data_IF_992840128595
#
_entry.id   IF_992840128595
#
_cell.length_a   1.000
_cell.length_b   1.000
_cell.length_c   1.000
_cell.angle_alpha   90.00
_cell.angle_beta   90.00
_cell.angle_gamma   90.00
#
_symmetry.space_group_name_H-M   'P 1'
#
loop_
_entity.id
_entity.type
_entity.pdbx_description
1 polymer ?
#
# COMPACT_ATOMS: atom_id res chain seq x y z
N UNK A 1 -50.73 20.09 -78.16
CA UNK A 1 -49.80 19.19 -77.19
C UNK A 1 -49.09 19.91 -76.41
N UNK A 2 -49.51 21.74 -75.46
CA UNK A 2 -48.17 22.03 -74.97
C UNK A 2 -48.45 21.59 -73.42
N UNK A 3 -49.35 21.10 -72.95
CA UNK A 3 -49.12 20.64 -71.41
C UNK A 3 -48.71 19.76 -70.84
N UNK A 4 -48.27 18.74 -71.97
CA UNK A 4 -47.18 17.54 -71.98
C UNK A 4 -45.72 18.24 -71.58
N UNK A 5 -45.51 19.27 -72.78
CA UNK A 5 -44.15 20.14 -72.60
C UNK A 5 -43.65 20.57 -71.52
N UNK A 6 -45.05 21.29 -70.86
CA UNK A 6 -44.82 21.93 -69.56
C UNK A 6 -44.58 20.90 -68.39
N UNK A 7 -45.71 19.71 -68.45
CA UNK A 7 -45.13 18.89 -67.27
C UNK A 7 -43.83 18.03 -67.53
N UNK A 8 -43.41 17.84 -68.97
CA UNK A 8 -42.33 17.40 -69.10
C UNK A 8 -41.07 18.09 -68.61
N UNK A 9 -40.94 19.34 -68.74
CA UNK A 9 -40.06 20.59 -67.95
C UNK A 9 -39.94 21.04 -66.79
N UNK A 10 -41.08 20.76 -66.05
CA UNK A 10 -41.61 20.08 -64.37
C UNK A 10 -40.73 19.05 -64.02
N UNK A 11 -41.12 18.10 -65.12
CA UNK A 11 -40.67 16.92 -64.28
C UNK A 11 -38.82 16.80 -64.44
N UNK A 12 -38.25 17.14 -65.82
CA UNK A 12 -37.02 17.53 -66.04
C UNK A 12 -36.20 18.64 -64.73
N UNK A 13 -36.59 19.60 -64.73
CA UNK A 13 -35.97 20.63 -63.30
C UNK A 13 -36.66 19.84 -62.10
N UNK A 14 -37.46 19.37 -61.85
CA UNK A 14 -37.52 18.35 -60.37
C UNK A 14 -36.77 17.46 -60.15
N UNK A 15 -36.48 16.95 -61.47
CA UNK A 15 -35.00 15.59 -61.47
C UNK A 15 -33.71 16.37 -61.51
N UNK A 16 -33.23 17.14 -62.18
CA UNK A 16 -32.15 18.14 -61.74
C UNK A 16 -32.06 18.83 -60.23
N UNK A 17 -33.22 19.33 -59.81
CA UNK A 17 -33.04 19.66 -58.20
C UNK A 17 -33.15 18.57 -57.41
N UNK A 18 -33.22 17.36 -57.70
CA UNK A 18 -33.27 15.90 -56.84
C UNK A 18 -31.80 15.49 -56.78
N UNK A 19 -30.97 15.85 -58.17
CA UNK A 19 -29.57 15.21 -58.51
C UNK A 19 -28.89 16.43 -57.75
N UNK A 20 -29.02 17.37 -58.00
CA UNK A 20 -27.95 18.92 -56.92
C UNK A 20 -28.83 18.61 -55.55
N UNK A 21 -29.94 17.73 -55.21
CA UNK A 21 -29.71 17.51 -53.77
C UNK A 21 -29.43 16.87 -52.92
N UNK A 22 -28.94 15.25 -54.15
CA UNK A 22 -28.43 14.24 -53.83
C UNK A 22 -26.34 14.87 -53.74
N UNK A 23 -26.24 15.58 -54.52
CA UNK A 23 -25.10 16.02 -54.83
C UNK A 23 -24.64 16.73 -53.56
N UNK A 24 -25.20 17.85 -52.84
CA UNK A 24 -25.30 18.60 -51.91
C UNK A 24 -25.24 17.35 -50.83
N UNK A 25 -25.75 16.75 -50.22
CA UNK A 25 -25.83 15.90 -49.30
C UNK A 25 -24.55 14.72 -49.40
N UNK A 26 -23.77 14.67 -50.63
CA UNK A 26 -22.99 13.71 -50.55
C UNK A 26 -21.76 15.10 -49.87
N UNK A 27 -21.49 16.03 -50.64
CA UNK A 27 -20.51 17.24 -50.33
C UNK A 27 -20.99 17.57 -48.44
N UNK A 28 -22.03 17.17 -48.08
CA UNK A 28 -22.11 17.60 -46.47
C UNK A 28 -21.58 16.39 -45.80
N UNK A 29 -22.25 14.90 -46.61
CA UNK A 29 -21.35 13.86 -45.38
C UNK A 29 -19.85 13.60 -45.43
N UNK A 30 -19.37 14.25 -46.71
CA UNK A 30 -17.93 14.20 -46.72
C UNK A 30 -17.02 15.28 -45.62
N UNK A 31 -17.82 16.40 -45.67
CA UNK A 31 -17.08 17.26 -44.77
C UNK A 31 -17.34 17.10 -43.47
N UNK A 32 -18.48 16.28 -42.93
CA UNK A 32 -18.75 15.83 -41.78
C UNK A 32 -17.42 14.91 -41.43
N UNK A 33 -17.71 13.93 -42.35
CA UNK A 33 -16.65 12.85 -42.09
C UNK A 33 -15.00 13.11 -42.12
N UNK A 34 -15.02 14.16 -42.75
CA UNK A 34 -13.32 14.79 -42.87
C UNK A 34 -13.15 15.54 -41.43
N UNK A 35 -14.68 16.51 -40.77
CA UNK A 35 -14.62 16.65 -39.76
C UNK A 35 -13.88 15.79 -38.25
N UNK A 36 -14.83 14.87 -38.52
CA UNK A 36 -15.01 14.01 -37.36
C UNK A 36 -13.47 13.15 -37.77
N UNK A 37 -12.75 12.59 -39.08
CA UNK A 37 -11.06 12.12 -39.40
C UNK A 37 -10.77 13.58 -38.48
N UNK A 38 -10.57 14.61 -38.84
CA UNK A 38 -9.49 15.98 -38.13
C UNK A 38 -10.05 15.82 -36.04
N UNK A 39 -10.98 15.81 -35.92
CA UNK A 39 -11.72 15.56 -34.71
C UNK A 39 -10.71 14.60 -33.96
N UNK A 40 -10.94 13.50 -34.89
CA UNK A 40 -10.27 12.04 -34.04
C UNK A 40 -8.76 11.69 -34.27
N UNK A 41 -8.08 12.66 -35.64
CA UNK A 41 -6.87 12.71 -35.18
C UNK A 41 -6.20 13.97 -34.24
N UNK A 42 -7.00 15.03 -33.68
CA UNK A 42 -6.36 15.75 -32.99
C UNK A 42 -6.75 15.57 -31.62
N UNK A 43 -7.52 14.25 -30.84
CA UNK A 43 -7.89 13.68 -30.08
C UNK A 43 -6.71 12.74 -30.02
N UNK A 44 -6.50 11.89 -30.99
CA UNK A 44 -5.25 10.70 -30.82
C UNK A 44 -3.89 11.78 -30.50
N UNK A 45 -3.77 12.70 -31.71
CA UNK A 45 -2.21 13.55 -31.47
C UNK A 45 -1.99 14.55 -30.06
N UNK A 46 -3.21 14.13 -29.24
CA UNK A 46 -3.62 14.72 -28.21
C UNK A 46 -2.90 14.38 -26.46
N UNK A 47 -2.24 13.16 -27.02
CA UNK A 47 -1.86 12.18 -25.91
C UNK A 47 -0.62 10.90 -26.20
N UNK A 48 0.84 11.59 -26.36
CA UNK A 48 1.36 11.07 -25.47
C UNK A 48 1.92 11.03 -24.37
N UNK A 49 1.18 10.59 -23.66
CA UNK A 49 1.10 10.10 -22.79
C UNK A 49 2.45 9.64 -21.81
N UNK A 50 3.18 10.50 -21.22
CA UNK A 50 4.09 10.10 -20.83
C UNK A 50 4.01 8.54 -19.98
N UNK A 51 5.04 7.98 -19.76
CA UNK A 51 4.35 6.29 -19.20
C UNK A 51 4.36 7.33 -17.58
N UNK A 52 3.47 6.84 -16.92
CA UNK A 52 3.50 7.09 -15.54
C UNK A 52 4.65 6.91 -15.14
N UNK A 53 5.31 7.75 -13.98
CA UNK A 53 6.45 7.64 -13.51
C UNK A 53 6.44 5.92 -12.73
N UNK A 54 7.31 5.62 -12.20
CA UNK A 54 7.20 4.07 -12.25
C UNK A 54 6.77 4.08 -10.32
N UNK A 55 5.92 3.37 -10.10
CA UNK A 55 5.49 3.47 -8.97
C UNK A 55 6.71 3.77 -7.86
N UNK A 56 6.30 4.77 -6.85
CA UNK A 56 7.28 4.71 -6.02
C UNK A 56 7.70 3.07 -5.45
N UNK A 57 9.01 3.29 -5.08
CA UNK A 57 9.37 2.01 -3.82
C UNK A 57 8.47 1.76 -2.96
N UNK A 58 8.18 1.07 -2.43
CA UNK A 58 7.64 0.34 -0.97
C UNK A 58 8.78 1.00 0.10
N UNK A 59 8.70 2.25 0.85
CA UNK A 59 9.69 2.52 2.26
C UNK A 59 9.10 1.81 2.91
N UNK A 60 9.29 0.66 3.58
CA UNK A 60 9.18 0.22 5.11
C UNK A 60 10.12 0.91 5.99
N UNK A 61 11.16 1.15 6.00
CA UNK A 61 11.88 1.22 7.20
C UNK A 61 12.09 0.68 8.16
N UNK A 62 12.35 0.58 9.79
CA UNK A 62 12.36 0.01 10.74
C UNK A 62 11.16 -0.60 11.11
N UNK A 63 11.13 -2.05 11.02
CA UNK A 63 10.11 -2.60 11.40
C UNK A 63 10.55 -4.00 12.61
N UNK A 64 9.62 -3.81 13.51
CA UNK A 64 9.77 -5.17 14.80
C UNK A 64 9.49 -6.70 13.52
N UNK A 65 10.08 -7.89 14.56
CA UNK A 65 9.83 -9.50 13.98
C UNK A 65 8.13 -9.27 14.32
N UNK A 66 7.59 -8.68 14.68
CA UNK A 66 6.58 -9.03 15.47
C UNK A 66 5.54 -8.39 14.43
N UNK A 67 5.44 -7.30 14.20
CA UNK A 67 5.39 -6.56 13.18
C UNK A 67 5.45 -6.80 11.40
N UNK A 68 6.48 -8.03 11.58
CA UNK A 68 6.82 -8.20 9.89
C UNK A 68 5.93 -9.47 9.80
N UNK A 69 5.09 -10.36 10.51
CA UNK A 69 4.63 -10.98 10.83
C UNK A 69 2.56 -11.11 9.21
N UNK A 70 2.82 -9.66 10.12
CA UNK A 70 1.35 -8.74 9.05
C UNK A 70 1.89 -8.95 7.30
N UNK A 71 3.12 -8.73 7.38
CA UNK A 71 3.79 -8.87 5.67
C UNK A 71 4.09 -9.92 5.21
N UNK A 72 2.78 -11.29 5.20
CA UNK A 72 2.51 -12.64 5.12
C UNK A 72 2.30 -13.16 3.48
N UNK A 73 1.83 -11.89 2.69
CA UNK A 73 1.51 -12.14 1.34
C UNK A 73 -0.44 -12.60 1.54
N UNK A 74 -1.11 -12.50 2.63
CA UNK A 74 -2.58 -12.75 2.96
C UNK A 74 -3.10 -11.82 2.82
N UNK A 75 -2.34 -10.38 3.35
CA UNK A 75 -2.88 -9.01 3.05
C UNK A 75 -2.64 -7.99 1.79
N UNK A 76 -3.71 -8.39 1.06
CA UNK A 76 -3.06 -8.25 -0.15
C UNK A 76 -2.86 -6.07 -0.11
N UNK A 77 -3.68 -5.50 0.74
CA UNK A 77 -3.22 -4.04 1.03
C UNK A 77 -1.70 -3.67 1.40
N UNK A 78 -0.77 -4.57 1.37
CA UNK A 78 0.75 -4.73 2.34
C UNK A 78 1.23 -5.16 1.21
N UNK A 79 2.88 -5.25 0.75
CA UNK A 79 3.52 -5.89 0.26
C UNK A 79 3.90 -7.10 0.97
N UNK A 80 4.47 -8.38 0.16
CA UNK A 80 5.05 -9.73 0.85
C UNK A 80 6.35 -9.36 1.09
N UNK A 81 6.23 -9.83 2.51
CA UNK A 81 8.49 -8.94 2.61
C UNK A 81 8.68 -10.60 3.42
N UNK A 82 9.96 -10.31 3.38
CA UNK A 82 11.31 -11.58 4.07
C UNK A 82 12.12 -10.84 4.66
N UNK A 83 12.68 -11.09 5.99
CA UNK A 83 13.70 -10.60 6.67
C UNK A 83 14.84 -11.44 6.30
N UNK A 84 16.09 -10.88 6.12
CA UNK A 84 17.54 -12.23 6.15
C UNK A 84 18.45 -10.72 6.46
N UNK A 85 18.92 -11.82 7.63
CA UNK A 85 19.81 -10.52 8.63
C UNK A 85 19.40 -9.54 9.07
N UNK A 86 18.67 -9.64 9.36
CA UNK A 86 17.93 -8.40 9.57
C UNK A 86 17.51 -7.39 8.55
N UNK A 87 18.14 -7.78 7.23
CA UNK A 87 17.42 -6.98 6.07
C UNK A 87 16.43 -6.97 5.46
N UNK A 88 15.39 -6.33 5.36
CA UNK A 88 13.51 -6.63 4.85
C UNK A 88 13.82 -6.27 3.29
N UNK A 89 13.20 -7.05 2.71
CA UNK A 89 13.24 -7.27 1.24
C UNK A 89 11.94 -7.59 0.78
N UNK A 90 11.34 -6.77 -0.09
CA UNK A 90 10.08 -6.99 -1.11
C UNK A 90 10.21 -8.13 -1.75
N UNK A 91 9.26 -9.24 -2.02
CA UNK A 91 9.43 -10.28 -2.40
C UNK A 91 7.95 -10.63 -3.24
N UNK A 92 6.94 -9.09 -3.16
CA UNK A 92 6.16 -9.34 -4.47
C UNK A 92 6.22 -9.59 -5.79
N UNK A 93 7.07 -9.23 -6.04
CA UNK A 93 7.42 -9.54 -7.83
C UNK A 93 7.47 -11.07 -7.90
N UNK A 94 7.49 -11.81 -6.97
CA UNK A 94 7.28 -13.15 -7.53
C UNK A 94 6.68 -13.98 -6.74
N UNK A 95 5.34 -13.45 -6.92
CA UNK A 95 3.89 -14.27 -5.93
C UNK A 95 3.70 -15.67 -6.57
N UNK A 96 4.20 -16.23 -7.27
CA UNK A 96 4.57 -17.58 -8.08
C UNK A 96 4.96 -18.13 -7.12
N UNK A 97 5.99 -18.09 -6.41
CA UNK A 97 7.51 -18.24 -5.43
C UNK A 97 6.99 -18.01 -4.06
N UNK A 98 6.11 -16.50 -3.54
CA UNK A 98 5.83 -16.23 -2.04
C UNK A 98 4.30 -16.09 -2.39
N UNK A 99 3.58 -16.03 -2.89
CA UNK A 99 2.11 -15.68 -2.49
C UNK A 99 1.48 -16.72 -1.68
N UNK A 100 -0.19 -16.54 -1.17
CA UNK A 100 -0.28 -17.67 -0.31
C UNK A 100 -0.59 -18.76 -0.93
N UNK A 101 -0.65 -19.69 -0.48
CA UNK A 101 -0.52 -21.93 -0.81
C UNK A 101 0.55 -22.03 -1.68
N UNK A 102 1.53 -20.54 -1.86
CA UNK A 102 2.81 -21.33 -2.34
C UNK A 102 4.11 -22.33 -1.09
N UNK A 103 4.92 -22.86 -1.59
CA UNK A 103 5.94 -23.53 -0.80
C UNK A 103 6.34 -22.66 0.29
N UNK A 104 7.04 -22.08 -0.68
CA UNK A 104 7.95 -20.57 -0.02
C UNK A 104 6.74 -19.35 0.83
N UNK A 105 5.86 -19.39 0.61
CA UNK A 105 4.87 -18.69 1.55
C UNK A 105 4.99 -18.51 2.70
N UNK A 106 5.71 -19.60 3.27
CA UNK A 106 6.06 -19.87 4.78
C UNK A 106 7.39 -19.10 5.52
N UNK A 107 8.08 -18.30 4.09
CA UNK A 107 9.08 -17.84 4.71
C UNK A 107 8.56 -15.99 4.90
N UNK A 108 7.52 -15.70 4.31
CA UNK A 108 6.79 -14.42 4.42
C UNK A 108 6.35 -13.67 5.33
N UNK A 109 6.52 -12.47 6.28
CA UNK A 109 6.26 -12.57 7.25
C UNK A 109 7.17 -12.65 8.49
N UNK A 110 8.69 -13.44 8.10
CA UNK A 110 9.64 -13.89 8.95
C UNK A 110 11.08 -13.77 8.73
N UNK A 111 12.04 -13.70 9.54
CA UNK A 111 13.57 -13.79 9.51
C UNK A 111 13.64 -15.48 9.38
N UNK A 112 14.44 -15.31 7.70
CA UNK A 112 14.78 -16.68 7.10
C UNK A 112 16.33 -16.77 7.27
N UNK A 113 17.24 -16.47 7.63
CA UNK A 113 18.64 -16.19 7.07
C UNK A 113 19.32 -17.80 8.20
N UNK A 114 18.57 -18.31 9.18
CA UNK A 114 19.17 -19.94 9.18
C UNK A 114 18.48 -20.70 8.71
N UNK A 115 17.49 -20.93 8.19
CA UNK A 115 16.40 -21.27 7.42
C UNK A 115 17.47 -21.39 6.28
N UNK A 116 17.63 -20.43 5.48
CA UNK A 116 18.48 -20.03 4.10
C UNK A 116 19.67 -21.45 4.02
N UNK A 117 20.64 -20.60 5.53
CA UNK A 117 21.97 -21.29 5.11
C UNK A 117 21.44 -23.07 5.80
N UNK A 118 20.46 -23.70 6.41
CA UNK A 118 20.21 -25.04 6.90
C UNK A 118 19.52 -25.76 5.37
N UNK A 119 19.03 -24.69 4.37
CA UNK A 119 17.91 -25.35 3.73
C UNK A 119 16.87 -25.70 4.08
N UNK A 120 16.31 -25.29 5.10
CA UNK A 120 14.93 -25.55 6.03
C UNK A 120 13.74 -25.23 5.88
N UNK A 121 12.53 -25.89 6.05
CA UNK A 121 11.58 -25.31 5.55
C UNK A 121 10.16 -24.89 6.95
N UNK A 122 11.22 -25.78 8.41
CA UNK A 122 10.83 -26.10 9.91
C UNK A 122 10.74 -24.48 9.97
N UNK A 123 9.42 -24.15 10.48
CA UNK A 123 9.40 -22.61 11.52
C UNK A 123 10.53 -22.43 12.62
N UNK A 124 10.64 -23.37 13.27
CA UNK A 124 11.65 -23.58 14.08
C UNK A 124 12.96 -22.24 14.03
N UNK A 125 13.47 -22.83 12.33
CA UNK A 125 14.85 -22.32 11.94
C UNK A 125 14.54 -20.46 10.66
N UNK A 126 13.18 -20.28 11.31
CA UNK A 126 12.94 -19.30 11.07
C UNK A 126 13.13 -18.15 11.48
N UNK A 127 14.68 -17.66 12.13
CA UNK A 127 15.59 -17.02 12.89
C UNK A 127 16.90 -16.12 12.26
N UNK A 128 17.03 -15.29 13.05
CA UNK A 128 18.77 -14.28 12.57
C UNK A 128 20.04 -15.05 13.35
N UNK A 129 19.56 -16.04 14.32
CA UNK A 129 20.45 -16.83 15.05
C UNK A 129 21.05 -17.73 14.02
N UNK A 130 22.64 -17.39 13.89
CA UNK A 130 23.48 -18.26 13.13
C UNK A 130 24.27 -19.13 14.05
N UNK A 131 24.12 -19.18 15.21
CA UNK A 131 24.79 -19.98 16.09
C UNK A 131 25.09 -21.24 15.92
N UNK A 132 26.13 -22.07 16.08
CA UNK A 132 26.28 -23.48 15.60
C UNK A 132 26.09 -23.87 13.97
N UNK A 133 25.96 -23.19 13.22
CA UNK A 133 26.43 -23.38 11.85
C UNK A 133 27.85 -23.77 11.34
N UNK A 134 27.67 -24.52 10.52
CA UNK A 134 28.92 -24.87 9.82
C UNK A 134 29.47 -23.77 8.45
N UNK A 135 30.92 -23.56 8.10
CA UNK A 135 31.46 -22.58 7.42
C UNK A 135 30.40 -23.22 5.78
N UNK A 136 29.96 -24.07 5.75
CA UNK A 136 29.28 -24.23 4.42
C UNK A 136 28.27 -23.92 4.25
N UNK A 137 27.78 -24.12 5.32
CA UNK A 137 26.06 -23.57 5.74
C UNK A 137 25.94 -21.84 5.50
N UNK A 138 27.03 -21.46 6.21
CA UNK A 138 27.48 -19.73 6.29
C UNK A 138 27.70 -19.30 4.79
N UNK A 139 28.58 -20.51 4.16
CA UNK A 139 28.73 -19.71 2.56
C UNK A 139 27.07 -19.88 1.74
N UNK A 140 26.34 -20.92 2.22
CA UNK A 140 24.98 -21.07 1.31
C UNK A 140 23.99 -19.96 1.67
N UNK A 141 24.10 -19.34 2.95
CA UNK A 141 23.58 -18.43 3.37
C UNK A 141 24.00 -17.29 2.86
N UNK A 142 25.37 -16.43 2.44
CA UNK A 142 25.89 -15.53 2.01
C UNK A 142 25.76 -15.70 0.66
N UNK A 143 25.56 -16.49 -0.13
CA UNK A 143 25.14 -16.88 -1.45
C UNK A 143 23.70 -16.66 -1.98
N UNK A 144 22.68 -16.88 -1.32
CA UNK A 144 21.58 -16.53 -0.88
C UNK A 144 21.03 -15.31 -0.94
N UNK A 145 21.88 -14.25 0.24
CA UNK A 145 22.21 -13.04 0.10
C UNK A 145 22.05 -12.13 -0.87
N UNK A 146 23.18 -12.53 -1.62
CA UNK A 146 23.40 -11.94 -2.81
C UNK A 146 22.73 -12.47 -3.88
N UNK A 147 21.95 -13.37 -4.05
CA UNK A 147 20.72 -13.72 -5.32
C UNK A 147 19.79 -12.64 -4.32
N UNK A 148 19.46 -12.63 -3.40
CA UNK A 148 18.51 -11.92 -2.64
C UNK A 148 18.61 -10.33 -3.28
N UNK A 149 19.60 -9.68 -2.74
CA UNK A 149 20.18 -8.20 -2.88
C UNK A 149 19.79 -7.97 -4.79
N UNK A 150 20.49 -8.93 -5.65
CA UNK A 150 20.09 -8.74 -6.89
C UNK A 150 18.66 -9.28 -7.81
N UNK A 151 17.85 -9.59 -6.84
CA UNK A 151 16.30 -9.78 -7.60
C UNK A 151 15.71 -9.03 -6.54
N UNK A 152 15.46 -8.61 -5.24
CA UNK A 152 14.51 -7.72 -4.81
C UNK A 152 15.26 -6.77 -4.16
N UNK A 153 14.05 -5.34 -4.13
CA UNK A 153 14.55 -4.80 -3.02
C UNK A 153 14.66 -4.93 -2.18
N UNK A 154 15.56 -4.03 -1.52
CA UNK A 154 15.93 -4.19 0.04
C UNK A 154 14.66 -2.34 0.26
N UNK A 155 13.99 -2.84 1.31
CA UNK A 155 12.90 -1.79 2.05
C UNK A 155 12.70 -1.58 3.22
N UNK A 156 13.62 -1.65 4.14
CA UNK A 156 13.70 -1.86 5.48
C UNK A 156 14.89 -2.80 6.26
N UNK A 157 14.59 -2.49 7.50
CA UNK A 157 15.53 -3.22 8.62
C UNK A 157 14.49 -3.47 9.62
N UNK A 158 14.54 -5.27 9.87
CA UNK A 158 14.35 -5.55 11.42
C UNK A 158 15.24 -5.02 12.52
N UNK A 159 14.22 -4.37 13.68
CA UNK A 159 15.42 -3.77 14.53
C UNK A 159 14.71 -4.50 15.55
N UNK A 160 15.05 -4.58 17.02
CA UNK A 160 14.88 -5.23 18.37
C UNK A 160 13.49 -4.42 18.86
N UNK A 161 12.93 -5.09 19.58
CA UNK A 161 11.50 -4.02 20.45
C UNK A 161 12.35 -2.88 21.01
N UNK A 162 12.07 -1.67 21.16
CA UNK A 162 12.16 -0.88 22.06
C UNK A 162 11.28 -0.87 22.81
N UNK A 163 11.86 -0.53 24.49
CA UNK A 163 10.83 -0.77 25.72
C UNK A 163 11.02 0.54 25.27
N UNK A 164 9.42 1.54 25.79
CA UNK A 164 9.35 2.97 26.24
C UNK A 164 8.78 2.98 27.41
N UNK A 165 9.02 4.27 28.08
CA UNK A 165 8.36 4.41 29.24
C UNK A 165 7.21 5.54 28.56
N UNK A 166 6.51 6.24 29.55
CA UNK A 166 5.47 7.23 29.19
C UNK A 166 5.72 8.81 28.44
N UNK A 167 7.17 8.72 29.56
CA UNK A 167 7.65 9.97 29.10
C UNK A 167 8.34 9.88 27.95
N UNK A 168 9.22 8.80 27.79
CA UNK A 168 9.87 8.60 26.15
C UNK A 168 8.50 8.74 24.96
N UNK A 169 7.39 8.24 24.82
CA UNK A 169 6.47 7.95 24.17
C UNK A 169 6.29 9.62 24.00
N UNK A 170 5.83 10.48 25.32
CA UNK A 170 5.27 11.50 24.87
C UNK A 170 6.12 13.01 23.92
N UNK A 171 7.53 12.05 23.85
CA UNK A 171 8.27 13.28 22.83
C UNK A 171 7.99 12.99 21.71
N UNK A 172 7.00 11.95 21.21
CA UNK A 172 7.35 11.25 19.97
C UNK A 172 5.69 12.21 19.47
N UNK A 173 4.66 13.17 20.08
CA UNK A 173 4.19 13.82 19.69
C UNK A 173 3.96 14.88 18.79
N UNK A 174 4.83 14.85 18.13
CA UNK A 174 4.90 16.00 16.84
C UNK A 174 5.53 17.43 17.27
N UNK A 175 5.83 17.81 18.44
CA UNK A 175 6.42 19.03 18.99
C UNK A 175 7.85 19.34 18.22
N UNK A 176 8.14 17.97 18.29
CA UNK A 176 9.65 18.12 17.33
C UNK A 176 9.35 17.30 16.10
N UNK A 177 9.41 18.41 14.76
CA UNK A 177 9.35 17.62 13.42
C UNK A 177 10.56 16.77 13.31
N UNK A 178 11.80 17.08 14.30
CA UNK A 178 12.71 15.43 13.64
C UNK A 178 12.49 14.22 14.05
N UNK A 179 11.70 14.12 15.07
CA UNK A 179 11.23 12.60 15.87
C UNK A 179 10.07 12.14 14.54
N UNK A 180 10.07 11.29 14.67
CA UNK A 180 8.70 10.04 14.26
C UNK A 180 7.12 10.45 15.38
N UNK A 181 6.21 10.43 14.69
CA UNK A 181 5.10 10.42 15.44
C UNK A 181 4.69 9.11 15.76
N UNK A 182 4.77 8.83 17.41
CA UNK A 182 4.57 7.15 17.78
C UNK A 182 2.72 7.67 18.72
N UNK A 183 2.02 6.24 18.65
CA UNK A 183 1.44 6.32 19.93
C UNK A 183 1.38 4.41 20.61
N UNK A 184 0.52 4.41 21.03
CA UNK A 184 0.56 3.07 21.81
C UNK A 184 -1.02 2.57 21.93
N UNK A 185 -1.44 1.43 21.61
CA UNK A 185 -2.40 0.70 21.51
C UNK A 185 -2.24 -0.76 22.65
N UNK A 186 -2.65 -0.87 23.72
CA UNK A 186 -2.62 -1.84 24.60
C UNK A 186 -0.89 -2.00 25.02
N UNK A 187 -0.58 -0.98 24.73
CA UNK A 187 1.23 -1.23 25.21
C UNK A 187 1.71 -1.40 24.44
N UNK A 188 1.65 -1.72 22.93
CA UNK A 188 2.00 -1.82 21.40
C UNK A 188 2.56 -0.53 20.91
N UNK A 189 3.30 -0.35 20.60
CA UNK A 189 3.81 1.25 20.17
C UNK A 189 4.17 0.97 18.85
N UNK A 190 3.22 2.12 17.90
CA UNK A 190 3.28 1.77 16.16
C UNK A 190 4.18 3.46 16.08
N UNK A 191 4.25 2.94 14.68
CA UNK A 191 4.84 4.37 13.80
C UNK A 191 4.03 5.11 13.36
N UNK A 192 2.99 5.97 13.46
CA UNK A 192 1.97 6.67 12.58
C UNK A 192 2.72 7.81 11.88
N UNK A 193 4.01 8.35 11.80
CA UNK A 193 4.60 9.38 10.93
C UNK A 193 3.86 9.49 9.39
N UNK A 194 3.61 8.29 9.36
CA UNK A 194 2.96 8.07 7.57
C UNK A 194 1.68 8.62 7.71
N UNK A 195 0.88 8.70 8.84
CA UNK A 195 -0.26 9.42 9.31
C UNK A 195 -0.11 11.22 9.84
N UNK A 196 1.09 11.70 9.39
CA UNK A 196 1.04 12.58 10.33
C UNK A 196 -0.13 13.97 9.73
N UNK A 197 -0.78 13.58 8.97
CA UNK A 197 -1.95 14.52 8.56
C UNK A 197 -3.25 14.19 9.65
N UNK A 198 -3.21 13.08 10.35
CA UNK A 198 -3.81 12.98 11.24
C UNK A 198 -3.93 12.99 12.75
N UNK A 199 -2.76 12.87 12.98
CA UNK A 199 -2.01 12.64 14.20
C UNK A 199 -0.76 13.83 14.42
N UNK A 200 -0.57 14.40 13.38
CA UNK A 200 0.41 16.11 13.99
C UNK A 200 -0.17 16.58 14.15
N UNK A 201 0.37 17.58 15.21
CA UNK A 201 0.21 19.01 15.79
C UNK A 201 -1.02 19.50 15.08
N UNK A 202 -1.18 19.31 13.82
CA UNK A 202 -2.31 20.20 13.21
C UNK A 202 -3.70 18.59 12.92
N UNK A 203 -3.26 17.83 13.43
CA UNK A 203 -4.03 16.97 13.26
C UNK A 203 -5.48 16.56 14.42
N UNK A 204 -6.42 16.22 13.03
CA UNK A 204 -7.85 15.80 14.22
C UNK A 204 -7.69 14.82 14.96
N UNK A 205 -6.65 13.87 15.20
CA UNK A 205 -6.70 13.08 16.47
C UNK A 205 -5.47 13.41 17.45
N UNK A 206 -5.83 13.90 18.92
CA UNK A 206 -4.97 14.03 19.86
C UNK A 206 -3.66 13.03 20.27
N UNK A 207 -3.58 11.86 19.31
CA UNK A 207 -3.33 10.99 20.02
C UNK A 207 -1.75 10.31 20.19
N UNK A 208 -1.06 10.68 19.26
CA UNK A 208 0.06 11.47 19.02
C UNK A 208 1.15 11.52 20.54
N UNK A 209 2.21 9.94 20.88
CA UNK A 209 2.76 10.64 21.79
C UNK A 209 2.29 10.08 23.68
N UNK A 210 1.15 9.12 22.83
CA UNK A 210 0.16 8.49 23.98
C UNK A 210 -0.22 7.14 23.98
N UNK A 211 -0.73 6.80 25.51
CA UNK A 211 -1.54 5.29 25.06
C UNK A 211 -3.38 5.22 25.01
N UNK A 212 -3.78 4.88 23.82
CA UNK A 212 -4.88 5.49 23.86
C UNK A 212 -5.97 4.11 23.18
N UNK A 213 -5.59 2.70 23.73
CA UNK A 213 -6.24 1.92 23.78
C UNK A 213 -7.85 2.17 24.52
N UNK A 214 -8.59 2.68 25.43
CA UNK A 214 -9.73 3.17 26.04
C UNK A 214 -10.12 4.20 25.26
N UNK A 215 -9.30 5.13 24.44
CA UNK A 215 -9.90 6.18 23.45
C UNK A 215 -10.35 5.34 22.26
N UNK A 216 -9.69 4.64 21.79
CA UNK A 216 -10.33 3.89 20.75
C UNK A 216 -11.62 2.72 21.33
N UNK A 217 -11.09 2.21 22.36
CA UNK A 217 -12.52 1.29 22.89
C UNK A 217 -14.13 2.34 22.50
N UNK A 218 -13.37 3.55 23.11
CA UNK A 218 -15.02 5.03 23.17
C UNK A 218 -15.08 5.21 22.01
N UNK A 219 -14.71 5.15 21.00
CA UNK A 219 -14.02 6.55 19.92
C UNK A 219 -14.80 7.45 20.82
N UNK A 220 -13.73 7.78 21.43
CA UNK A 220 -13.39 9.31 22.43
C UNK A 220 -12.40 9.65 21.81
N UNK A 221 -11.88 11.27 21.73
CA UNK A 221 -11.18 12.28 21.23
C UNK A 221 -10.53 12.72 22.45
N UNK A 222 -11.22 12.72 23.47
CA UNK A 222 -11.11 13.38 24.86
C UNK A 222 -10.09 13.02 25.64
N UNK A 223 -8.73 13.64 26.07
CA UNK A 223 -7.79 13.47 26.29
C UNK A 223 -8.17 12.45 27.60
N UNK A 224 -8.68 12.68 29.02
CA UNK A 224 -8.98 11.65 29.85
C UNK A 224 -9.23 10.29 29.15
N UNK A 225 -9.36 10.23 27.67
CA UNK A 225 -9.85 8.73 27.28
C UNK A 225 -8.32 8.11 26.71
N UNK A 226 -7.29 9.21 27.04
CA UNK A 226 -6.09 8.71 26.43
C UNK A 226 -5.14 7.86 27.23
N UNK A 227 -5.67 6.91 27.43
CA UNK A 227 -4.69 5.67 28.42
C UNK A 227 -5.24 4.24 28.33
N UNK A 228 -4.65 3.57 29.34
CA UNK A 228 -4.75 1.87 29.01
C UNK A 228 -5.89 1.51 30.15
N UNK A 229 -6.34 2.28 30.89
CA UNK A 229 -7.45 1.45 31.75
C UNK A 229 -8.93 1.42 31.26
N UNK A 230 -9.11 -0.05 30.62
CA UNK A 230 -9.99 -1.07 30.05
C UNK A 230 -10.91 -1.44 31.14
N UNK A 231 -11.29 -0.97 32.02
CA UNK A 231 -12.37 -1.12 33.22
C UNK A 231 -13.64 -0.61 33.02
N UNK A 232 -14.60 -1.24 33.72
CA UNK A 232 -15.94 -1.07 33.25
C UNK A 232 -16.40 -0.76 31.56
N UNK A 233 -15.89 -1.19 30.80
CA UNK A 233 -15.66 -1.42 29.36
C UNK A 233 -16.76 -2.34 29.30
N UNK A 234 -17.93 -2.05 28.24
CA UNK A 234 -18.74 -3.12 27.61
C UNK A 234 -17.97 -4.41 26.56
N UNK A 235 -18.51 -5.36 26.45
CA UNK A 235 -18.09 -6.18 25.63
C UNK A 235 -18.19 -5.52 24.25
N UNK A 236 -18.92 -4.89 23.84
CA UNK A 236 -18.79 -3.86 22.27
C UNK A 236 -17.92 -3.19 22.24
N UNK A 237 -17.61 -2.65 23.65
CA UNK A 237 -16.66 -1.19 23.39
C UNK A 237 -15.06 -2.10 23.09
N UNK A 238 -15.11 -3.27 24.00
CA UNK A 238 -13.43 -3.84 23.43
C UNK A 238 -13.65 -4.42 22.12
N UNK A 239 -14.90 -4.70 21.63
CA UNK A 239 -14.64 -5.14 20.23
C UNK A 239 -14.13 -4.02 19.08
N UNK A 240 -14.31 -3.35 19.64
CA UNK A 240 -14.32 -1.88 18.82
C UNK A 240 -12.87 -1.47 19.21
N UNK A 241 -12.01 -1.35 20.45
CA UNK A 241 -10.92 -1.65 20.28
C UNK A 241 -9.70 -2.46 19.83
N UNK A 242 -10.66 -4.39 19.49
CA UNK A 242 -10.01 -5.38 18.89
C UNK A 242 -9.74 -4.77 16.99
N UNK A 243 -10.96 -4.21 16.72
CA UNK A 243 -10.82 -3.87 15.20
C UNK A 243 -10.19 -2.76 14.84
N UNK A 244 -9.60 -2.04 15.80
CA UNK A 244 -8.62 -0.84 15.76
C UNK A 244 -7.16 -1.05 15.78
N UNK A 245 -7.61 -2.25 16.93
CA UNK A 245 -5.83 -3.19 16.93
C UNK A 245 -5.80 -3.63 15.31
N UNK A 246 -6.56 -4.40 15.13
CA UNK A 246 -6.47 -4.71 13.71
C UNK A 246 -6.24 -4.12 12.57
N UNK A 247 -7.01 -2.96 12.63
CA UNK A 247 -6.83 -1.90 11.77
C UNK A 247 -5.43 -1.44 11.87
N UNK A 248 -4.63 -0.77 13.22
CA UNK A 248 -3.39 -0.30 13.20
C UNK A 248 -1.92 -1.86 12.74
N UNK A 249 -3.04 -3.00 12.78
CA UNK A 249 -1.25 -3.78 12.43
C UNK A 249 -1.51 -3.70 10.76
N UNK A 250 -2.78 -3.28 10.18
CA UNK A 250 -2.31 -3.50 8.89
C UNK A 250 -1.83 -2.28 8.67
N UNK A 251 -1.78 -0.75 9.06
CA UNK A 251 -1.85 0.12 8.66
C UNK A 251 -0.21 0.64 8.84
N UNK A 252 0.17 0.43 10.10
CA UNK A 252 1.44 1.32 10.81
C UNK A 252 2.40 0.33 10.98
N UNK A 253 3.44 0.15 11.32
CA UNK A 253 4.85 -0.50 11.94
C UNK A 253 4.87 -0.72 13.40
N UNK A 254 4.68 -1.90 14.02
CA UNK A 254 5.17 -1.54 15.38
C UNK A 254 6.92 -1.34 16.13
N UNK A 255 6.81 -0.68 16.52
CA UNK A 255 8.55 -0.33 16.97
C UNK A 255 8.49 -0.95 18.18
N UNK A 256 7.38 -0.71 19.13
CA UNK A 256 8.18 -0.88 20.73
C UNK A 256 7.11 -1.72 21.40
N UNK A 257 6.92 -1.46 22.81
CA UNK A 257 6.63 -1.81 23.53
C UNK A 257 6.66 -0.26 24.76
N UNK A 258 4.98 -0.19 25.36
CA UNK A 258 5.14 0.93 26.14
C UNK A 258 4.89 -0.06 28.07
N UNK A 259 5.88 0.18 28.65
CA UNK A 259 6.63 -0.40 30.07
C UNK A 259 5.80 0.38 31.10
N UNK A 260 5.28 -0.03 31.46
CA UNK A 260 5.00 0.67 33.01
C UNK A 260 5.95 1.01 33.76
N UNK A 261 5.92 2.32 34.33
CA UNK A 261 6.69 3.03 35.28
C UNK A 261 7.47 1.76 36.40
N UNK A 262 9.00 2.11 36.38
CA UNK A 262 9.59 0.80 37.68
C UNK A 262 9.24 1.47 39.09
#
# INVERSE_FOLDING_TARGET
NIDLYFNLIRYVFLLQALHLCAQAMDFVTLVLVFVIVVVLGLIIRGSKRSPPPPPAKYELGDVTLEALRFYNGYDWSKPTLVAIRSKVYDVSNKYDVYGPGKPSNAYTGREIARALALGSMDEKDFTADLDGLTAEQLERLEQAVQDFERLHDRVGQVVALRNFTVEELARHDGSDDSLPLYLSIKGTVYDITKGKQFYGPDGVYPFAGKEVARAFALFSTEEKDCNDNLEGLSYTELENLRDWIGKFNSKYAIVGRLVPPK
#
